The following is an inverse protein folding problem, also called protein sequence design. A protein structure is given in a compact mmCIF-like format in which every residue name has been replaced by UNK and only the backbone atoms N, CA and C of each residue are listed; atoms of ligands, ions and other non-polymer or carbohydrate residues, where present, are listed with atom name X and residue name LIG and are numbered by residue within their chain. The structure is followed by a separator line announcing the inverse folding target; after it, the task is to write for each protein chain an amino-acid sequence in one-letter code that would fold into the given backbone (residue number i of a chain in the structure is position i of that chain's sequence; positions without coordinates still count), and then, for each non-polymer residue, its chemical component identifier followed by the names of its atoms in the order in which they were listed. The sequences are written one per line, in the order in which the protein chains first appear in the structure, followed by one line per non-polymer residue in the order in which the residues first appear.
data_IF_872337954215
#
_entry.id   IF_872337954215
#
_cell.length_a   1.000
_cell.length_b   1.000
_cell.length_c   1.000
_cell.angle_alpha   90.00
_cell.angle_beta   90.00
_cell.angle_gamma   90.00
#
_symmetry.space_group_name_H-M   'P 1'
#
loop_
_entity.id
_entity.type
_entity.pdbx_description
1 polymer ?
#
# COMPACT_ATOMS: atom_id res chain seq x y z
N UNK A 1 6.13 -9.50 11.45
CA UNK A 1 6.77 -9.04 10.30
C UNK A 1 6.05 -7.39 9.35
N UNK A 2 6.93 -6.96 8.79
CA UNK A 2 5.79 -6.09 7.81
C UNK A 2 6.38 -6.65 6.50
N UNK A 3 5.89 -6.41 5.42
CA UNK A 3 5.97 -6.93 3.90
C UNK A 3 6.31 -5.66 3.17
N UNK A 4 6.95 -5.21 2.71
CA UNK A 4 6.92 -3.78 1.70
C UNK A 4 7.07 -4.11 0.39
N UNK A 5 6.00 -3.42 -0.03
CA UNK A 5 6.02 -3.09 -1.68
C UNK A 5 6.31 -1.88 -2.28
N UNK A 6 6.93 -2.47 -2.97
CA UNK A 6 7.50 -0.59 -4.25
C UNK A 6 6.29 0.29 -4.80
N UNK A 7 6.60 1.15 -4.72
CA UNK A 7 5.57 2.04 -5.82
C UNK A 7 6.14 1.88 -7.44
N UNK A 8 6.42 2.97 -8.39
CA UNK A 8 6.43 2.41 -9.54
C UNK A 8 5.57 2.30 -10.54
N UNK A 9 3.97 2.49 -10.18
CA UNK A 9 3.16 2.64 -11.58
C UNK A 9 2.66 0.84 -12.04
N UNK A 10 2.88 -0.09 -11.58
CA UNK A 10 2.91 -1.49 -11.86
C UNK A 10 4.26 -1.89 -12.88
N UNK A 11 4.92 -0.69 -13.53
CA UNK A 11 5.72 -0.78 -14.70
C UNK A 11 7.14 -0.94 -14.49
N UNK A 12 7.77 -0.29 -13.39
CA UNK A 12 8.74 -0.21 -12.83
C UNK A 12 8.89 -0.34 -12.08
N UNK A 13 10.26 0.03 -11.01
CA UNK A 13 10.89 -0.03 -9.90
C UNK A 13 10.78 -1.73 -9.62
N UNK A 14 11.50 -2.24 -8.32
CA UNK A 14 12.37 -3.02 -7.53
C UNK A 14 12.15 -2.97 -5.85
N UNK A 15 12.64 -4.16 -5.39
CA UNK A 15 12.58 -4.79 -3.89
C UNK A 15 13.47 -3.58 -3.31
N UNK A 16 14.48 -2.68 -3.90
CA UNK A 16 15.46 -2.07 -3.53
C UNK A 16 15.17 -0.35 -3.43
N UNK A 17 13.77 -0.18 -3.90
CA UNK A 17 13.04 0.86 -3.74
C UNK A 17 12.08 1.15 -2.05
N UNK A 18 13.12 0.30 -1.38
CA UNK A 18 12.41 0.48 0.21
C UNK A 18 13.38 1.02 0.92
N UNK A 19 12.31 2.40 1.98
CA UNK A 19 12.78 2.71 2.44
C UNK A 19 13.83 2.21 3.77
N UNK A 20 15.00 2.60 4.00
CA UNK A 20 15.94 2.10 4.88
C UNK A 20 16.15 2.10 6.13
N UNK A 21 14.85 1.38 7.01
CA UNK A 21 14.11 1.17 7.62
C UNK A 21 14.23 -0.41 8.72
N UNK A 22 15.36 -1.07 7.96
CA UNK A 22 15.62 -2.34 8.87
C UNK A 22 15.83 -2.34 10.04
N UNK A 23 16.54 -1.36 10.71
CA UNK A 23 17.61 -1.64 11.95
C UNK A 23 15.87 -0.72 12.63
N UNK A 24 15.56 0.33 12.32
CA UNK A 24 14.40 0.96 12.58
C UNK A 24 13.08 -0.21 13.18
N UNK A 25 13.14 -0.56 12.48
CA UNK A 25 11.57 -2.17 12.76
C UNK A 25 12.05 -2.84 13.46
N UNK A 26 13.74 -3.45 13.67
CA UNK A 26 14.31 -4.46 13.94
C UNK A 26 14.38 -3.97 15.69
N UNK A 27 14.60 -2.42 15.59
CA UNK A 27 14.55 -2.18 17.19
C UNK A 27 13.26 -2.28 17.60
N UNK A 28 11.95 -2.48 17.29
CA UNK A 28 10.73 -2.82 17.38
C UNK A 28 10.31 -3.98 17.85
N UNK A 29 11.04 -4.97 16.96
CA UNK A 29 11.05 -6.33 17.03
C UNK A 29 10.24 -6.71 15.94
N UNK A 30 10.23 -5.68 15.11
CA UNK A 30 9.74 -6.18 13.50
C UNK A 30 10.82 -6.46 12.37
N UNK A 31 10.58 -7.85 11.99
CA UNK A 31 11.48 -7.82 10.63
C UNK A 31 10.59 -7.19 9.38
N UNK A 32 11.16 -6.48 8.38
CA UNK A 32 11.37 -5.91 7.62
C UNK A 32 11.19 -7.38 6.20
N UNK A 33 10.51 -7.45 5.00
CA UNK A 33 10.63 -8.36 3.84
C UNK A 33 10.14 -7.13 2.70
N UNK A 34 11.41 -6.62 1.85
CA UNK A 34 10.75 -6.21 0.65
C UNK A 34 10.82 -7.45 -0.66
N UNK A 35 10.44 -7.14 -1.18
CA UNK A 35 9.30 -8.20 -2.17
C UNK A 35 9.30 -7.56 -3.11
N UNK A 36 9.65 -8.44 -4.43
CA UNK A 36 8.97 -8.08 -5.57
C UNK A 36 7.75 -8.43 -6.16
N UNK A 37 7.39 -8.05 -7.19
CA UNK A 37 6.20 -8.16 -8.07
C UNK A 37 6.26 -8.37 -9.31
N UNK A 38 5.59 -8.99 -10.40
CA UNK A 38 5.68 -9.27 -11.64
C UNK A 38 5.56 -7.98 -12.25
N UNK A 39 5.96 -6.79 -13.02
CA UNK A 39 5.66 -5.95 -14.00
C UNK A 39 4.50 -5.75 -14.44
N UNK A 40 4.44 -4.82 -15.41
CA UNK A 40 2.48 -5.01 -16.42
C UNK A 40 3.23 -5.26 -17.58
N UNK A 41 4.62 -5.08 -18.17
CA UNK A 41 4.95 -5.59 -19.33
C UNK A 41 5.21 -7.62 -19.36
N UNK A 42 5.48 -7.82 -18.51
CA UNK A 42 5.51 -9.17 -17.74
C UNK A 42 4.54 -10.01 -18.02
N UNK A 43 3.73 -9.38 -17.12
CA UNK A 43 2.09 -9.82 -16.86
C UNK A 43 1.01 -8.88 -16.74
N UNK A 44 -0.33 -9.53 -17.04
CA UNK A 44 -1.05 -7.90 -16.66
C UNK A 44 -1.88 -8.46 -15.65
N UNK A 45 -2.53 -7.69 -14.59
CA UNK A 45 -3.25 -8.10 -13.32
C UNK A 45 -4.12 -9.39 -13.86
N UNK A 46 -4.39 -9.69 -12.58
CA UNK A 46 -4.21 -9.78 -11.26
C UNK A 46 -2.28 -10.64 -10.80
N UNK A 47 -2.15 -10.43 -11.80
CA UNK A 47 -0.35 -11.08 -11.38
C UNK A 47 0.32 -10.26 -10.63
N UNK A 48 0.15 -9.24 -10.21
CA UNK A 48 0.93 -9.04 -9.24
C UNK A 48 0.48 -8.58 -7.95
N UNK A 49 -1.07 -9.00 -7.74
CA UNK A 49 -1.35 -9.00 -6.51
C UNK A 49 -1.33 -10.85 -6.08
N UNK A 50 -1.30 -11.52 -7.03
CA UNK A 50 -1.41 -13.28 -6.56
C UNK A 50 0.63 -13.40 -6.69
N UNK A 51 1.10 -12.43 -6.75
CA UNK A 51 2.91 -12.64 -6.31
C UNK A 51 2.79 -11.94 -5.10
N UNK A 52 2.30 -10.86 -4.98
CA UNK A 52 1.81 -10.34 -3.26
C UNK A 52 1.33 -11.44 -2.49
N UNK A 53 0.02 -11.99 -2.92
CA UNK A 53 -0.36 -13.15 -1.58
C UNK A 53 0.57 -14.54 -1.12
N UNK A 54 1.25 -14.66 -2.97
CA UNK A 54 2.06 -15.86 -2.76
C UNK A 54 3.67 -15.90 -1.66
N UNK A 55 3.64 -14.16 -2.20
CA UNK A 55 4.80 -13.77 -0.87
C UNK A 55 4.55 -13.67 0.37
N UNK A 56 3.21 -13.58 0.68
CA UNK A 56 2.39 -13.03 2.31
C UNK A 56 2.90 -15.00 2.77
N UNK A 57 2.16 -15.73 1.61
CA UNK A 57 2.20 -17.44 1.95
C UNK A 57 3.02 -17.84 2.05
N UNK A 58 4.15 -17.73 1.63
CA UNK A 58 5.60 -18.07 1.09
C UNK A 58 6.30 -17.79 3.04
N UNK A 59 6.33 -16.28 3.32
CA UNK A 59 6.18 -15.89 4.34
C UNK A 59 5.94 -16.09 5.94
N UNK A 60 5.06 -16.98 5.32
CA UNK A 60 4.17 -17.51 6.95
C UNK A 60 4.18 -18.65 7.07
N UNK A 61 4.39 -19.51 5.78
CA UNK A 61 4.89 -20.93 5.77
C UNK A 61 6.50 -21.03 6.04
N UNK A 62 7.06 -20.31 6.27
CA UNK A 62 8.22 -20.15 5.86
C UNK A 62 8.95 -19.56 7.58
N UNK A 63 7.57 -19.07 8.48
CA UNK A 63 8.47 -18.08 9.27
C UNK A 63 9.23 -18.71 10.35
N UNK A 64 9.03 -20.09 10.84
CA UNK A 64 9.77 -20.63 11.94
C UNK A 64 11.78 -20.56 11.06
N UNK A 65 11.48 -20.32 10.14
CA UNK A 65 13.24 -20.50 9.96
C UNK A 65 13.82 -18.95 9.93
N UNK A 66 13.30 -17.94 10.68
CA UNK A 66 13.53 -17.04 10.79
C UNK A 66 13.36 -16.13 12.05
N UNK A 67 13.08 -17.27 12.71
CA UNK A 67 12.08 -16.95 13.97
C UNK A 67 11.03 -15.43 13.79
N UNK A 68 9.99 -15.48 13.27
CA UNK A 68 9.55 -14.97 13.05
C UNK A 68 8.00 -15.55 13.75
N UNK A 69 7.21 -14.82 13.82
CA UNK A 69 5.63 -15.13 13.84
C UNK A 69 4.57 -14.96 12.74
N UNK A 70 4.42 -16.10 12.67
CA UNK A 70 3.57 -16.61 11.06
C UNK A 70 1.93 -16.02 11.29
N UNK A 71 0.94 -15.40 12.47
CA UNK A 71 0.01 -14.39 12.82
C UNK A 71 0.22 -13.32 12.76
N UNK A 72 1.37 -13.10 12.91
CA UNK A 72 1.89 -11.08 13.40
C UNK A 72 2.69 -10.75 11.99
N UNK A 73 1.96 -10.66 10.39
CA UNK A 73 1.94 -9.99 9.42
C UNK A 73 1.32 -9.01 8.69
N UNK A 74 1.77 -7.67 8.96
CA UNK A 74 1.59 -6.51 8.25
C UNK A 74 2.36 -6.65 6.58
N UNK A 75 1.28 -5.38 6.26
CA UNK A 75 1.53 -4.69 4.51
C UNK A 75 1.45 -3.78 4.72
N UNK A 76 3.09 -3.31 3.65
CA UNK A 76 3.42 -1.77 4.04
C UNK A 76 3.68 -1.37 2.34
N UNK A 77 2.78 -0.69 1.53
CA UNK A 77 3.56 -0.21 0.44
C UNK A 77 3.52 1.14 0.25
N UNK A 78 3.99 1.93 -0.99
CA UNK A 78 3.82 3.04 -1.41
C UNK A 78 3.08 3.18 -2.97
N UNK A 79 2.29 4.40 -3.34
CA UNK A 79 1.76 4.54 -4.58
C UNK A 79 1.05 2.88 -5.37
N UNK A 80 1.88 2.49 -6.12
CA UNK A 80 1.35 0.81 -7.07
C UNK A 80 1.27 0.20 -5.83
N UNK A 81 2.28 0.30 -4.85
CA UNK A 81 2.66 -1.10 -4.16
C UNK A 81 1.40 -0.46 -2.88
N UNK A 82 1.66 0.70 -2.48
CA UNK A 82 0.34 0.81 -1.37
C UNK A 82 -1.18 0.40 -2.01
N UNK A 83 -1.53 0.38 -3.51
CA UNK A 83 -2.71 -0.05 -4.00
C UNK A 83 -2.78 -1.94 -3.66
N UNK A 84 -1.67 -2.15 -3.98
CA UNK A 84 -0.98 -3.69 -3.75
C UNK A 84 -1.34 -3.99 -2.27
N UNK A 85 -0.94 -3.98 -1.33
CA UNK A 85 -0.95 -3.32 0.38
C UNK A 85 -2.76 -3.50 0.74
N UNK A 86 -3.15 -2.66 0.15
CA UNK A 86 -4.77 -2.79 0.01
C UNK A 86 -5.48 -3.47 -0.21
N UNK A 87 -5.19 -4.32 -1.24
CA UNK A 87 -5.98 -5.13 -2.21
C UNK A 87 -5.63 -5.96 -1.07
N UNK A 88 -4.27 -6.76 -1.19
CA UNK A 88 -3.47 -7.94 -0.61
C UNK A 88 -4.50 -7.93 1.15
N UNK A 89 -4.37 -6.98 2.09
CA UNK A 89 -5.28 -6.42 2.88
C UNK A 89 -7.19 -7.14 3.09
N UNK A 90 -7.11 -6.41 2.20
CA UNK A 90 -8.68 -6.28 1.62
C UNK A 90 -9.53 -8.00 1.33
N UNK A 91 -8.30 -9.00 0.44
CA UNK A 91 -8.71 -9.96 -0.25
C UNK A 91 -8.09 -11.34 0.70
N UNK A 92 -7.31 -11.08 1.78
CA UNK A 92 -6.39 -12.13 2.49
C UNK A 92 -7.28 -13.29 2.75
N UNK A 93 -8.63 -13.11 3.84
CA UNK A 93 -9.41 -13.97 4.46
C UNK A 93 -9.92 -14.51 2.97
N UNK A 94 -9.81 -14.46 2.03
CA UNK A 94 -10.27 -15.58 0.58
C UNK A 94 -8.69 -16.30 0.58
N UNK A 95 -9.23 -17.64 0.39
CA UNK A 95 -8.83 -18.65 0.24
C UNK A 95 -7.82 -18.65 -1.03
N UNK A 96 -8.64 -18.29 -2.22
CA UNK A 96 -7.95 -18.42 -3.62
C UNK A 96 -8.41 -17.31 -4.46
N UNK A 97 -7.58 -16.43 -5.39
CA UNK A 97 -8.60 -15.52 -6.13
C UNK A 97 -8.41 -16.20 -7.64
N UNK A 98 -9.39 -15.45 -8.50
CA UNK A 98 -9.58 -16.02 -9.59
C UNK A 98 -8.26 -16.50 -10.36
N UNK A 99 -7.86 -17.27 -10.80
CA UNK A 99 -6.44 -17.20 -11.62
C UNK A 99 -5.13 -17.54 -10.62
N UNK A 100 -5.17 -17.56 -9.49
CA UNK A 100 -4.24 -18.28 -8.23
C UNK A 100 -3.51 -19.23 -8.80
N UNK A 101 -2.65 -19.81 -8.76
CA UNK A 101 -2.17 -21.42 -8.69
C UNK A 101 -2.49 -21.89 -7.66
N UNK A 102 -1.78 -21.07 -6.43
CA UNK A 102 -2.38 -22.16 -5.35
C UNK A 102 -3.17 -21.07 -4.70
N UNK A 103 -4.00 -21.44 -3.46
CA UNK A 103 -4.73 -20.95 -2.25
C UNK A 103 -3.92 -21.53 -0.95
N UNK A 104 -4.72 -20.33 0.03
CA UNK A 104 -4.18 -20.58 1.55
C UNK A 104 -4.03 -19.63 2.08
N UNK A 105 -4.10 -19.50 3.52
CA UNK A 105 -3.86 -17.85 3.92
C UNK A 105 -2.90 -17.11 3.60
N UNK A 106 -3.42 -15.91 3.08
CA UNK A 106 -2.76 -14.81 2.74
C UNK A 106 -3.58 -13.83 3.44
N UNK A 107 -3.61 -13.70 4.85
CA UNK A 107 -3.86 -13.01 5.29
C UNK A 107 -3.36 -12.03 6.04
N UNK A 108 -3.41 -10.84 6.40
CA UNK A 108 -2.98 -10.09 7.10
C UNK A 108 -2.98 -8.88 8.21
N UNK A 109 -2.59 -8.91 9.66
CA UNK A 109 -2.98 -8.20 10.55
C UNK A 109 -3.55 -6.58 10.79
N UNK A 110 -2.33 -5.71 9.93
CA UNK A 110 -2.26 -4.63 10.04
C UNK A 110 -2.00 -4.25 8.52
N UNK A 111 -2.32 -3.07 7.24
CA UNK A 111 -1.68 -2.36 6.01
C UNK A 111 -1.66 -1.03 6.56
N UNK A 112 -0.38 -0.55 6.14
CA UNK A 112 0.29 1.00 5.87
C UNK A 112 -0.27 1.14 4.42
N UNK A 113 -0.81 1.88 3.76
CA UNK A 113 -1.17 2.29 2.52
C UNK A 113 -0.95 3.85 2.10
N UNK A 114 0.31 4.03 1.36
CA UNK A 114 0.78 5.22 1.67
C UNK A 114 0.49 5.80 -0.49
N UNK A 115 -0.30 6.93 -0.25
CA UNK A 115 -0.80 7.33 -1.54
C UNK A 115 -0.69 6.66 -2.85
N UNK A 116 -1.59 5.15 -2.18
CA UNK A 116 -2.01 4.18 -3.99
C UNK A 116 -3.26 4.99 -4.22
N UNK A 117 -3.65 4.41 -5.16
CA UNK A 117 -5.02 4.59 -6.00
C UNK A 117 -6.12 3.85 -5.60
N UNK A 118 -7.17 4.07 -5.09
CA UNK A 118 -8.23 2.84 -4.49
C UNK A 118 -9.29 2.56 -5.44
N UNK A 119 -9.41 3.34 -6.69
CA UNK A 119 -10.24 3.02 -7.38
C UNK A 119 -9.81 3.38 -8.71
N UNK A 120 -9.85 2.19 -9.72
CA UNK A 120 -9.43 2.33 -10.74
C UNK A 120 -10.20 2.23 -12.30
N UNK A 121 -10.91 2.10 -11.85
CA UNK A 121 -12.55 2.12 -12.83
C UNK A 121 -12.73 3.19 -13.89
N UNK A 122 -12.23 4.46 -12.84
CA UNK A 122 -12.69 5.81 -14.03
C UNK A 122 -11.10 6.24 -14.85
N UNK A 123 -9.82 5.09 -14.73
CA UNK A 123 -8.37 6.21 -14.72
C UNK A 123 -8.42 5.91 -16.35
N UNK A 124 -7.95 7.11 -16.32
CA UNK A 124 -7.77 7.45 -17.99
C UNK A 124 -6.83 6.54 -18.32
N UNK A 125 -6.83 6.46 -19.29
CA UNK A 125 -6.36 5.05 -21.13
C UNK A 125 -4.99 6.12 -20.97
N UNK A 126 -4.81 7.03 -21.37
CA UNK A 126 -3.69 7.72 -21.39
C UNK A 126 -3.00 8.79 -20.97
N UNK A 127 -1.79 9.13 -20.75
CA UNK A 127 -0.87 10.04 -19.92
C UNK A 127 -1.26 11.27 -20.71
N UNK A 128 -0.72 12.67 -20.80
CA UNK A 128 -1.06 14.21 -21.48
C UNK A 128 -0.17 13.93 -23.02
N UNK A 129 1.01 13.22 -22.59
CA UNK A 129 1.97 12.82 -23.67
C UNK A 129 1.59 11.59 -24.89
N UNK A 130 -0.09 11.27 -24.92
CA UNK A 130 -0.33 10.37 -25.49
C UNK A 130 -0.26 8.46 -24.93
N UNK A 131 0.81 8.94 -24.20
CA UNK A 131 1.74 7.09 -24.01
C UNK A 131 0.32 6.43 -23.35
N UNK A 132 0.51 4.71 -23.47
CA UNK A 132 0.01 4.67 -22.31
C UNK A 132 -0.24 4.47 -20.84
N UNK A 133 -1.68 4.77 -19.99
CA UNK A 133 -1.32 4.82 -18.46
C UNK A 133 -0.34 3.93 -18.02
N UNK A 134 -0.21 4.13 -16.50
CA UNK A 134 0.46 2.69 -16.07
C UNK A 134 -0.86 1.87 -15.94
N UNK A 135 -2.23 2.27 -16.08
CA UNK A 135 -3.70 1.51 -15.39
C UNK A 135 -3.40 0.49 -16.70
N UNK A 136 -3.70 1.13 -18.23
CA UNK A 136 -3.79 0.68 -19.34
C UNK A 136 -2.66 -0.15 -19.60
N UNK A 137 -1.32 -0.66 -19.15
CA UNK A 137 -0.45 -1.49 -19.43
C UNK A 137 -0.52 -2.24 -18.34
N UNK A 138 -1.20 -2.07 -16.85
CA UNK A 138 -1.89 -2.52 -15.72
C UNK A 138 -2.86 -4.10 -16.49
N UNK A 139 -3.79 -3.20 -16.95
CA UNK A 139 -4.87 -3.80 -17.67
C UNK A 139 -4.48 -4.85 -18.93
N UNK A 140 -3.68 -4.11 -20.14
CA UNK A 140 -3.03 -4.69 -21.38
C UNK A 140 -4.59 -4.43 -21.81
N UNK A 141 -5.40 -3.52 -21.28
CA UNK A 141 -6.17 -2.93 -22.27
C UNK A 141 -6.44 -1.59 -21.95
N UNK A 142 -7.42 -0.86 -22.33
CA UNK A 142 -8.11 0.52 -21.22
C UNK A 142 -8.58 0.34 -20.43
N UNK A 143 -8.92 1.26 -19.62
CA UNK A 143 -9.89 0.59 -18.13
C UNK A 143 -11.72 0.71 -18.33
N UNK A 144 -11.60 1.67 -19.12
CA UNK A 144 -13.00 1.93 -20.15
C UNK A 144 -13.34 0.10 -20.66
N UNK A 145 -12.55 -0.07 -20.99
CA UNK A 145 -12.95 -1.86 -21.84
C UNK A 145 -12.61 -3.13 -21.20
N UNK A 146 -11.77 -2.74 -19.68
CA UNK A 146 -11.65 -3.46 -18.92
C UNK A 146 -12.01 -3.77 -17.91
N UNK A 147 -13.40 -3.01 -17.55
CA UNK A 147 -13.87 -2.75 -16.61
C UNK A 147 -14.25 -3.82 -15.23
N UNK A 148 -14.40 -4.95 -15.21
CA UNK A 148 -14.30 -6.13 -14.56
C UNK A 148 -13.10 -6.09 -14.07
N UNK A 149 -12.12 -5.67 -14.94
CA UNK A 149 -10.53 -6.27 -14.06
C UNK A 149 -10.58 -4.95 -13.33
N UNK A 150 -10.60 -3.62 -13.65
CA UNK A 150 -10.35 -2.02 -13.03
C UNK A 150 -11.12 -2.38 -11.47
N UNK A 151 -12.56 -2.50 -11.78
CA UNK A 151 -13.34 -3.01 -10.32
C UNK A 151 -12.54 -3.90 -9.61
N UNK A 152 -11.98 -5.02 -10.54
CA UNK A 152 -11.19 -6.23 -9.24
C UNK A 152 -10.04 -5.52 -9.01
N UNK A 153 -9.70 -4.45 -9.13
CA UNK A 153 -8.25 -3.90 -8.95
C UNK A 153 -8.45 -2.71 -7.96
N UNK A 154 -9.41 -2.56 -7.32
CA UNK A 154 -10.19 -1.66 -7.33
C UNK A 154 -10.29 -1.99 -5.51
N UNK A 155 -9.38 -1.27 -4.64
CA UNK A 155 -9.46 -1.16 -2.99
C UNK A 155 -10.86 -0.95 -2.93
N UNK A 156 -11.04 -0.07 -2.99
CA UNK A 156 -12.48 0.42 -2.94
C UNK A 156 -13.68 -0.70 -2.44
N UNK A 157 -13.55 -1.11 -3.99
CA UNK A 157 -14.51 -2.38 -4.52
C UNK A 157 -14.62 -3.94 -3.40
N UNK A 158 -13.42 -4.00 -2.14
CA UNK A 158 -12.81 -4.94 -1.81
C UNK A 158 -13.02 -4.56 -0.35
N UNK A 159 -14.15 -3.55 0.12
CA UNK A 159 -13.50 -3.13 1.61
C UNK A 159 -14.84 -4.00 2.21
N UNK A 160 -14.72 -4.58 3.20
CA UNK A 160 -15.37 -5.26 4.45
C UNK A 160 -15.50 -5.52 5.72
N UNK A 161 -16.25 -5.56 6.47
CA UNK A 161 -16.48 -4.84 7.94
C UNK A 161 -15.33 -5.67 8.98
N UNK A 162 -14.48 -6.64 8.55
CA UNK A 162 -13.19 -7.38 9.33
C UNK A 162 -11.97 -7.21 8.52
N UNK A 163 -12.35 -6.50 7.65
CA UNK A 163 -10.94 -5.71 7.18
C UNK A 163 -10.59 -5.58 8.55
N UNK A 164 -8.58 -6.04 8.22
CA UNK A 164 -7.50 -5.50 9.21
C UNK A 164 -7.38 -4.22 9.71
N UNK A 165 -6.66 -3.60 10.53
CA UNK A 165 -6.41 -2.24 10.16
C UNK A 165 -5.51 -1.56 9.60
N UNK A 166 -6.12 0.05 9.17
CA UNK A 166 -5.50 0.53 7.78
C UNK A 166 -5.25 1.69 8.34
N UNK A 167 -3.80 2.17 8.16
CA UNK A 167 -3.16 3.36 8.12
C UNK A 167 -3.21 4.17 6.86
N UNK A 168 -3.46 4.87 6.77
CA UNK A 168 -3.33 5.54 5.16
C UNK A 168 -2.59 6.87 5.07
N UNK A 169 -1.87 6.88 4.64
CA UNK A 169 -1.29 8.46 4.32
C UNK A 169 -0.97 8.93 2.71
N UNK A 170 -1.08 10.49 2.84
CA UNK A 170 -1.42 10.95 1.40
C UNK A 170 -0.79 12.69 1.59
N UNK A 171 -0.13 12.84 0.71
CA UNK A 171 0.29 14.37 0.76
C UNK A 171 -0.99 15.05 0.12
N UNK A 172 -0.84 16.50 0.85
CA UNK A 172 -2.11 17.30 0.42
C UNK A 172 -1.54 18.32 -0.96
N UNK A 173 -0.66 17.75 -1.55
CA UNK A 173 0.06 18.33 -2.77
C UNK A 173 0.45 17.46 -3.99
N UNK A 174 -0.41 15.93 -3.21
CA UNK A 174 -0.33 15.02 -4.47
C UNK A 174 -1.35 15.27 -6.04
N UNK A 175 -0.51 15.36 -6.67
CA UNK A 175 -1.01 16.31 -8.29
C UNK A 175 -1.18 14.66 -9.03
N UNK A 176 -0.63 13.42 -9.09
CA UNK A 176 -0.43 12.35 -9.50
C UNK A 176 -1.69 11.11 -8.94
N UNK A 177 -1.70 10.68 -7.83
CA UNK A 177 -2.66 10.32 -7.28
C UNK A 177 -3.14 11.47 -6.53
N UNK A 178 -4.81 12.09 -6.66
CA UNK A 178 -5.50 12.92 -6.06
C UNK A 178 -5.64 12.03 -4.52
N UNK A 179 -5.53 12.88 -3.51
CA UNK A 179 -6.02 12.40 -2.63
C UNK A 179 -7.27 12.11 -2.05
N UNK A 180 -8.81 12.43 -2.94
CA UNK A 180 -10.02 11.92 -2.61
C UNK A 180 -9.40 10.15 -2.91
N UNK A 181 -8.38 9.88 -3.58
CA UNK A 181 -8.46 8.18 -3.29
C UNK A 181 -8.19 7.65 -1.85
N UNK A 182 -7.09 8.19 -1.09
CA UNK A 182 -7.56 7.60 0.15
C UNK A 182 -8.41 8.28 0.61
N UNK A 183 -8.86 9.44 1.05
CA UNK A 183 -10.22 9.95 1.54
C UNK A 183 -11.85 8.78 1.35
N UNK A 184 -11.91 8.54 0.54
CA UNK A 184 -13.19 7.38 -0.03
C UNK A 184 -12.31 6.00 0.78
N UNK A 185 -11.58 5.78 0.46
CA UNK A 185 -10.80 4.32 0.91
C UNK A 185 -10.83 4.21 2.46
N UNK A 186 -10.92 5.39 3.06
CA UNK A 186 -10.98 5.51 4.75
C UNK A 186 -12.83 5.50 5.25
N UNK A 187 -13.00 6.47 4.32
CA UNK A 187 -14.65 6.43 4.58
C UNK A 187 -15.09 5.14 4.10
N UNK A 188 -14.80 4.35 3.40
CA UNK A 188 -15.77 2.95 3.12
C UNK A 188 -15.18 2.28 4.07
N UNK A 189 -13.91 1.91 5.01
CA UNK A 189 -13.27 1.51 5.84
C UNK A 189 -14.30 2.04 7.11
N UNK A 190 -14.10 2.82 7.55
CA UNK A 190 -15.04 3.52 8.51
C UNK A 190 -16.76 3.27 8.63
N UNK A 191 -17.05 3.11 7.48
CA UNK A 191 -18.66 2.46 7.29
C UNK A 191 -18.50 1.20 7.18
N UNK A 192 -17.57 0.36 7.08
CA UNK A 192 -17.64 -1.04 7.27
C UNK A 192 -17.32 -1.51 8.83
N UNK A 193 -17.09 -0.22 9.43
CA UNK A 193 -16.50 -1.04 10.78
C UNK A 193 -15.00 -1.19 10.91
N UNK A 194 -14.61 -1.38 10.40
CA UNK A 194 -12.96 -1.19 10.31
C UNK A 194 -12.25 -0.48 10.77
N UNK A 195 -10.85 -0.32 11.76
CA UNK A 195 -10.07 0.69 12.63
C UNK A 195 -9.55 1.12 10.88
N UNK A 196 -9.85 2.36 10.90
CA UNK A 196 -8.50 3.33 10.00
C UNK A 196 -8.41 4.66 9.99
N UNK A 197 -6.77 4.52 10.22
CA UNK A 197 -6.14 6.18 10.53
C UNK A 197 -5.92 6.71 8.90
N UNK A 198 -6.08 7.89 8.66
CA UNK A 198 -5.85 8.64 7.53
C UNK A 198 -5.41 9.62 7.69
N UNK A 199 -4.05 10.00 7.33
CA UNK A 199 -2.89 11.31 7.60
C UNK A 199 -3.14 11.88 6.28
N UNK A 200 -3.27 13.24 6.11
CA UNK A 200 -3.05 14.13 5.11
C UNK A 200 -1.77 14.89 5.39
N UNK A 201 -0.73 14.48 4.83
CA UNK A 201 0.60 15.49 4.83
C UNK A 201 0.85 16.42 4.10
N UNK A 202 1.14 17.84 4.98
CA UNK A 202 0.54 18.95 4.54
C UNK A 202 1.97 19.38 4.21
N UNK A 203 1.53 19.71 2.34
CA UNK A 203 2.27 20.29 0.88
C UNK A 203 3.09 19.11 0.38
N UNK A 204 3.13 17.96 1.03
CA UNK A 204 3.87 16.47 0.38
C UNK A 204 3.33 16.36 -0.80
N UNK A 205 4.40 16.12 -1.99
CA UNK A 205 3.82 15.45 -3.01
C UNK A 205 4.08 14.34 -3.39
N UNK A 206 3.59 13.39 -4.57
CA UNK A 206 3.79 12.00 -4.58
C UNK A 206 5.39 11.60 -4.66
N UNK A 207 5.24 10.47 -3.85
CA UNK A 207 6.41 9.68 -3.51
C UNK A 207 7.63 9.84 -2.13
N UNK A 208 6.96 10.56 -1.43
CA UNK A 208 7.37 11.11 0.00
C UNK A 208 8.29 9.98 0.89
N UNK A 209 7.76 8.89 0.52
CA UNK A 209 8.43 7.51 0.84
C UNK A 209 9.85 7.07 0.28
N UNK A 210 9.70 7.42 -0.93
CA UNK A 210 10.71 7.12 -1.40
C UNK A 210 12.42 7.80 -0.88
N UNK A 211 13.10 6.62 -1.05
CA UNK A 211 14.54 6.90 -0.88
C UNK A 211 15.17 8.42 -1.24
N UNK A 212 15.78 9.53 -1.37
CA UNK A 212 16.25 10.29 -1.71
C UNK A 212 17.46 9.91 -2.88
N UNK A 213 17.33 10.44 -4.11
CA UNK A 213 17.74 10.00 -5.48
C UNK A 213 17.35 8.84 -6.14
N UNK A 214 16.52 8.02 -5.16
CA UNK A 214 15.70 7.25 -6.03
C UNK A 214 14.17 7.61 -6.63
N UNK A 215 13.95 8.00 -8.03
CA UNK A 215 12.97 8.28 -7.99
C UNK A 215 11.96 7.21 -8.91
N UNK A 216 10.60 7.04 -8.77
CA UNK A 216 9.97 5.44 -8.93
C UNK A 216 9.93 6.06 -10.33
N UNK A 217 9.41 7.07 -10.83
CA UNK A 217 9.47 7.56 -12.77
C UNK A 217 10.12 8.38 -13.03
N UNK A 218 11.14 8.74 -12.54
CA UNK A 218 12.32 9.45 -13.58
C UNK A 218 11.64 11.12 -13.50
N UNK A 219 10.38 11.58 -12.86
CA UNK A 219 9.71 12.75 -13.03
C UNK A 219 9.98 13.66 -11.75
N UNK A 220 11.35 14.72 -11.87
CA UNK A 220 11.60 15.34 -10.51
C UNK A 220 10.50 16.28 -10.12
N UNK A 221 9.42 16.73 -11.07
CA UNK A 221 8.60 17.96 -10.96
C UNK A 221 7.41 17.53 -10.02
N UNK A 222 7.25 16.48 -9.89
CA UNK A 222 5.49 16.20 -9.66
C UNK A 222 6.00 15.16 -8.33
N UNK A 223 7.26 14.93 -8.19
CA UNK A 223 7.53 14.11 -6.76
C UNK A 223 8.21 14.84 -5.54
N UNK A 224 7.98 13.88 -4.89
CA UNK A 224 8.38 13.94 -3.85
C UNK A 224 10.08 13.65 -3.51
N UNK A 225 11.33 13.99 -3.19
CA UNK A 225 12.36 13.31 -3.31
C UNK A 225 13.01 13.31 -2.27
N UNK A 226 12.98 11.81 -1.22
CA UNK A 226 13.78 11.44 -0.09
C UNK A 226 12.90 12.40 1.02
N UNK A 227 11.91 13.35 0.56
CA UNK A 227 11.16 14.53 1.91
C UNK A 227 11.26 14.28 3.18
N UNK A 228 10.46 13.28 3.23
CA UNK A 228 9.90 12.62 4.58
C UNK A 228 11.30 12.05 5.46
N UNK A 229 12.36 11.52 4.73
CA UNK A 229 13.52 10.91 5.10
C UNK A 229 14.45 12.81 6.02
N UNK A 230 14.36 13.26 4.93
CA UNK A 230 15.09 14.26 4.99
C UNK A 230 14.64 15.13 6.28
N UNK A 231 13.30 15.60 6.40
CA UNK A 231 12.34 16.20 7.41
C UNK A 231 12.38 15.59 8.25
N UNK A 232 11.94 14.49 8.64
CA UNK A 232 11.76 13.08 9.86
C UNK A 232 10.77 13.03 10.11
N UNK A 233 10.35 14.18 10.12
CA UNK A 233 8.69 14.60 10.50
C UNK A 233 7.78 15.72 9.74
N UNK A 234 6.51 15.57 9.30
CA UNK A 234 5.77 16.84 9.12
C UNK A 234 4.46 16.86 9.80
N UNK A 235 4.51 18.39 9.39
CA UNK A 235 2.56 18.73 9.71
C UNK A 235 1.31 17.48 8.83
N UNK A 236 0.34 17.55 9.83
CA UNK A 236 -0.68 16.62 9.11
C UNK A 236 -1.69 16.60 9.89
N UNK A 237 -2.70 16.32 9.30
CA UNK A 237 -4.02 16.03 9.91
C UNK A 237 -4.33 14.94 9.99
N UNK A 238 -5.06 14.18 10.82
CA UNK A 238 -5.05 12.51 10.97
C UNK A 238 -6.56 13.02 11.13
N UNK A 239 -7.60 12.17 10.51
CA UNK A 239 -8.50 11.56 10.21
C UNK A 239 -8.99 9.86 10.84
N UNK A 240 -9.78 10.12 12.33
CA UNK A 240 -10.04 8.64 12.81
C UNK A 240 -11.24 8.33 12.49
N UNK A 241 -11.56 7.03 12.59
CA UNK A 241 -12.97 6.20 12.71
C UNK A 241 -14.44 7.02 13.52
N UNK A 242 -13.60 7.56 14.69
CA UNK A 242 -14.92 8.70 15.45
C UNK A 242 -15.33 9.55 14.14
N UNK A 243 -14.68 9.83 13.54
CA UNK A 243 -15.33 11.29 12.06
C UNK A 243 -14.51 12.77 12.72
N UNK A 244 -13.63 12.74 13.79
CA UNK A 244 -13.02 13.56 14.02
C UNK A 244 -11.51 13.86 13.34
N UNK A 245 -10.92 15.19 13.23
CA UNK A 245 -9.60 15.46 12.89
C UNK A 245 -9.04 16.35 13.70
N UNK A 246 -7.82 16.01 13.89
CA UNK A 246 -6.94 16.46 14.76
C UNK A 246 -5.67 16.97 14.04
N UNK A 247 -4.76 17.94 14.25
CA UNK A 247 -3.84 18.00 13.78
C UNK A 247 -2.83 17.59 14.75
N UNK A 248 -1.51 17.15 13.86
CA UNK A 248 -0.69 16.43 14.27
C UNK A 248 0.59 15.83 13.32
N UNK A 249 1.22 15.41 13.93
CA UNK A 249 2.61 15.25 13.01
C UNK A 249 2.74 13.44 11.96
N UNK A 250 3.29 13.65 10.98
CA UNK A 250 2.98 12.38 10.19
C UNK A 250 4.87 11.64 9.98
N UNK A 251 5.77 10.58 9.91
CA UNK A 251 6.86 10.27 9.59
C UNK A 251 6.84 9.19 10.11
N UNK A 252 7.98 8.45 9.81
CA UNK A 252 8.18 6.90 10.10
C UNK A 252 7.99 6.02 11.51
N UNK A 253 8.32 7.20 12.46
CA UNK A 253 7.71 6.84 14.18
C UNK A 253 6.06 6.30 13.68
N UNK A 254 5.13 6.94 13.22
CA UNK A 254 3.75 7.05 12.89
C UNK A 254 3.13 5.67 12.39
N UNK A 255 3.78 4.89 11.55
CA UNK A 255 4.09 3.94 10.64
C UNK A 255 4.43 2.61 11.69
N UNK A 256 5.87 2.65 12.39
CA UNK A 256 6.54 2.03 13.39
C UNK A 256 5.22 1.79 14.24
N UNK A 257 4.94 2.74 15.06
CA UNK A 257 4.30 2.72 16.17
C UNK A 257 2.56 2.18 15.48
N UNK A 258 2.06 2.27 14.61
CA UNK A 258 1.03 1.46 13.93
C UNK A 258 1.58 -0.03 13.57
N UNK A 259 2.45 -0.29 13.33
CA UNK A 259 2.96 -1.75 13.54
C UNK A 259 3.32 -2.55 14.88
N UNK A 260 3.72 -2.00 15.49
CA UNK A 260 3.98 -2.27 16.76
C UNK A 260 2.71 -2.58 17.92
N UNK A 261 1.47 -1.55 17.78
CA UNK A 261 0.33 -1.78 18.24
C UNK A 261 -0.16 -2.84 17.61
N UNK A 262 -0.38 -3.21 16.31
CA UNK A 262 -1.14 -3.91 15.66
C UNK A 262 -0.17 -5.53 15.34
N UNK A 263 1.04 -5.90 15.95
CA UNK A 263 1.84 -6.85 15.40
C UNK A 263 2.64 -7.20 16.73
N UNK A 264 3.21 -6.64 18.10
CA UNK A 264 3.48 -6.77 18.59
C UNK A 264 2.87 -6.79 19.98
N UNK A 265 2.06 -5.58 20.68
CA UNK A 265 0.92 -6.05 21.60
C UNK A 265 0.16 -6.80 21.57
N UNK A 266 0.05 -7.42 22.61
CA UNK A 266 -0.83 -8.54 22.90
C UNK A 266 -2.45 -7.99 23.50
N UNK A 267 -3.36 -8.36 22.49
CA UNK A 267 -4.38 -8.15 22.45
C UNK A 267 -4.87 -8.31 24.23
N UNK A 268 -5.12 -7.33 24.39
CA UNK A 268 -5.67 -7.37 26.44
C UNK A 268 -7.02 -7.97 26.27
N UNK A 269 -7.44 -9.18 25.76
CA UNK A 269 -8.34 -9.70 26.04
C UNK A 269 -8.44 -9.92 27.29
#
# INVERSE_FOLDING_TARGET
MVVWLHGGGWFTGDRTLAPDLSRFFAERGIAMASIEYRLSAAATFPAQLHDVRCAIRYLRGHAARWHLNPDRIGVWGSSAGGHLAALAGLTGHMDRLEGEDEGGDASVRAVAESYGPSDLSQSAAQMPDGSPSPETRLFGARPDQAVDRARAASPLYRVRHDAPAFQISHGTADTVVPQRHSQRLHTALNAAGAVSELYLVDGYRHGFLNPGGRLEAGITEFFDDGRLHAEGQSAATLFTSSCSSVSTTFGFDTIGDFFAHHLIEKDIS
#
